data_IF_324635829741
#
_entry.id   IF_324635829741
#
_cell.length_a   1.000
_cell.length_b   1.000
_cell.length_c   1.000
_cell.angle_alpha   90.00
_cell.angle_beta   90.00
_cell.angle_gamma   90.00
#
_symmetry.space_group_name_H-M   'P 1'
#
loop_
_entity.id
_entity.type
_entity.pdbx_description
1 polymer ?
#
# COMPACT_ATOMS: atom_id res chain seq x y z
N UNK A 1 3.77 -34.34 -15.66
CA UNK A 1 2.82 -34.27 -17.13
C UNK A 1 3.90 -34.50 -17.75
N UNK A 2 3.21 -35.92 -19.49
CA UNK A 2 4.14 -36.33 -20.03
C UNK A 2 4.30 -34.89 -21.15
N UNK A 3 5.59 -34.71 -21.33
CA UNK A 3 6.01 -33.83 -22.45
C UNK A 3 5.55 -34.10 -23.95
N UNK A 4 5.05 -35.23 -24.30
CA UNK A 4 4.48 -36.01 -25.61
C UNK A 4 2.97 -35.31 -25.55
N UNK A 5 2.40 -35.04 -24.72
CA UNK A 5 1.03 -35.03 -24.67
C UNK A 5 1.14 -33.56 -24.46
N UNK A 6 2.10 -32.57 -23.88
CA UNK A 6 2.04 -31.37 -23.88
C UNK A 6 2.31 -30.66 -25.12
N UNK A 7 3.20 -31.61 -26.31
CA UNK A 7 3.25 -31.15 -27.38
C UNK A 7 1.99 -30.95 -28.16
N UNK A 8 1.14 -32.08 -27.87
CA UNK A 8 0.09 -31.97 -29.01
C UNK A 8 -0.97 -30.83 -28.09
N UNK A 9 -1.12 -30.69 -27.05
CA UNK A 9 -2.07 -29.75 -26.28
C UNK A 9 -1.76 -28.51 -26.05
N UNK A 10 -0.28 -27.79 -26.83
CA UNK A 10 -0.26 -26.93 -26.79
C UNK A 10 -0.86 -26.27 -28.17
N UNK A 11 -0.84 -26.98 -29.02
CA UNK A 11 -1.71 -26.70 -30.82
C UNK A 11 -2.96 -26.59 -30.18
N UNK A 12 -3.59 -26.97 -29.61
CA UNK A 12 -4.93 -27.70 -29.72
C UNK A 12 -5.61 -25.97 -28.32
N UNK A 13 -4.12 -25.66 -27.19
CA UNK A 13 -4.51 -24.15 -26.47
C UNK A 13 -4.31 -23.17 -27.42
N UNK A 14 -3.73 -23.27 -28.42
CA UNK A 14 -2.89 -21.71 -29.38
C UNK A 14 -4.54 -22.15 -30.40
N UNK A 15 -5.11 -22.56 -31.01
CA UNK A 15 -6.17 -22.52 -31.59
C UNK A 15 -7.06 -21.78 -30.95
N UNK A 16 -7.30 -22.57 -29.87
CA UNK A 16 -8.93 -22.31 -28.71
C UNK A 16 -8.17 -20.84 -28.31
N UNK A 17 -7.27 -20.38 -28.18
CA UNK A 17 -6.98 -18.74 -28.01
C UNK A 17 -7.04 -17.71 -29.09
N UNK A 18 -7.24 -18.18 -30.42
CA UNK A 18 -6.82 -17.89 -31.85
C UNK A 18 -8.79 -17.82 -31.72
N UNK A 19 -9.77 -18.35 -31.09
CA UNK A 19 -11.34 -18.33 -30.92
C UNK A 19 -11.40 -17.19 -29.89
N UNK A 20 -10.23 -17.07 -29.13
CA UNK A 20 -10.91 -15.82 -28.22
C UNK A 20 -10.49 -14.52 -28.40
N UNK A 21 -8.81 -14.29 -28.76
CA UNK A 21 -8.04 -13.35 -28.81
C UNK A 21 -7.80 -12.94 -30.11
N UNK A 22 -7.81 -11.59 -29.82
CA UNK A 22 -7.26 -11.04 -31.73
C UNK A 22 -5.70 -10.99 -32.76
N UNK A 23 -6.36 -11.08 -33.37
CA UNK A 23 -4.71 -11.36 -34.59
C UNK A 23 -3.49 -10.82 -33.37
N UNK A 24 -3.76 -9.25 -33.11
CA UNK A 24 -2.87 -9.09 -32.39
C UNK A 24 -1.79 -9.55 -31.05
N UNK A 25 -2.87 -10.15 -30.48
CA UNK A 25 -2.56 -11.13 -29.28
C UNK A 25 -1.55 -12.18 -30.04
N UNK A 26 -1.01 -12.49 -31.61
CA UNK A 26 -0.17 -13.74 -31.72
C UNK A 26 0.47 -12.90 -32.25
N UNK A 27 1.72 -12.53 -30.91
CA UNK A 27 3.26 -12.54 -31.18
C UNK A 27 3.83 -13.25 -31.48
N UNK A 28 4.90 -13.15 -31.96
CA UNK A 28 6.35 -14.27 -32.18
C UNK A 28 6.45 -14.96 -30.69
N UNK A 29 6.13 -14.53 -29.66
CA UNK A 29 6.86 -14.96 -28.45
C UNK A 29 5.03 -16.07 -27.85
N UNK A 30 4.43 -15.78 -28.51
CA UNK A 30 2.78 -17.05 -28.64
C UNK A 30 3.61 -17.93 -29.57
N UNK A 31 4.05 -18.12 -30.48
CA UNK A 31 4.32 -19.17 -31.55
C UNK A 31 5.52 -19.44 -30.66
N UNK A 32 6.43 -19.26 -30.01
CA UNK A 32 7.30 -19.92 -29.38
C UNK A 32 7.19 -21.23 -28.66
N UNK A 33 5.90 -20.72 -28.16
CA UNK A 33 5.68 -21.98 -26.99
C UNK A 33 5.76 -22.91 -27.65
N UNK A 34 5.13 -23.20 -28.96
CA UNK A 34 4.84 -24.13 -29.31
C UNK A 34 6.25 -25.07 -29.66
N UNK A 35 7.39 -24.36 -29.31
CA UNK A 35 8.72 -25.08 -29.43
C UNK A 35 9.22 -25.51 -27.81
N UNK A 36 8.79 -25.25 -26.92
CA UNK A 36 8.91 -25.17 -25.91
C UNK A 36 9.33 -26.95 -25.11
N UNK A 37 7.94 -27.81 -25.84
CA UNK A 37 7.53 -28.72 -25.61
C UNK A 37 8.90 -29.80 -26.18
N UNK A 38 9.00 -29.67 -27.44
CA UNK A 38 10.28 -29.99 -27.93
C UNK A 38 11.70 -29.74 -27.67
N UNK A 39 11.86 -28.61 -27.37
CA UNK A 39 12.73 -28.50 -27.03
C UNK A 39 13.16 -29.15 -25.33
N UNK A 40 12.85 -29.05 -24.52
CA UNK A 40 12.40 -29.68 -23.38
C UNK A 40 13.15 -31.19 -23.49
N UNK A 41 12.08 -31.62 -24.24
CA UNK A 41 12.66 -33.04 -24.93
C UNK A 41 13.97 -33.21 -25.08
N UNK A 42 14.48 -32.40 -26.11
CA UNK A 42 15.60 -32.61 -26.82
C UNK A 42 16.49 -32.62 -25.77
N UNK A 43 16.73 -31.87 -25.36
CA UNK A 43 17.55 -30.95 -24.59
C UNK A 43 17.37 -30.75 -22.82
N UNK A 44 16.52 -31.16 -22.38
CA UNK A 44 16.01 -31.00 -20.74
C UNK A 44 15.43 -29.47 -20.47
N UNK A 45 15.25 -29.82 -18.78
CA UNK A 45 14.47 -28.49 -19.01
C UNK A 45 15.52 -27.39 -18.96
N UNK A 46 14.93 -26.26 -18.98
CA UNK A 46 15.13 -24.79 -20.10
C UNK A 46 15.72 -24.05 -18.72
N UNK A 47 15.61 -24.35 -17.43
CA UNK A 47 16.59 -23.74 -16.58
C UNK A 47 18.21 -24.10 -16.81
N UNK A 48 18.82 -25.01 -16.80
CA UNK A 48 19.92 -25.76 -17.42
C UNK A 48 20.61 -25.09 -18.63
N UNK A 49 19.71 -24.53 -19.24
CA UNK A 49 20.32 -23.55 -20.63
C UNK A 49 20.06 -22.36 -20.70
N UNK A 50 19.47 -21.82 -19.63
CA UNK A 50 19.37 -20.08 -19.60
C UNK A 50 21.14 -19.45 -19.66
N UNK A 51 21.31 -19.01 -21.00
CA UNK A 51 22.06 -18.16 -20.48
C UNK A 51 21.99 -16.52 -19.70
N UNK A 52 20.47 -16.28 -19.33
CA UNK A 52 20.38 -15.19 -18.39
C UNK A 52 21.24 -14.88 -17.35
N UNK A 53 21.52 -15.95 -16.64
CA UNK A 53 22.55 -16.02 -15.40
C UNK A 53 23.78 -15.73 -15.59
N UNK A 54 23.94 -16.45 -16.67
CA UNK A 54 25.39 -16.04 -17.09
C UNK A 54 25.69 -14.73 -17.54
N UNK A 55 24.99 -14.60 -18.10
CA UNK A 55 24.65 -12.81 -19.16
C UNK A 55 24.57 -11.94 -17.85
N UNK A 56 24.04 -11.98 -16.84
CA UNK A 56 24.04 -11.19 -15.63
C UNK A 56 25.27 -11.23 -15.29
N UNK A 57 25.80 -12.74 -14.62
CA UNK A 57 26.88 -12.29 -14.35
C UNK A 57 28.09 -12.01 -15.05
N UNK A 58 28.33 -11.98 -15.77
CA UNK A 58 28.88 -11.50 -17.16
C UNK A 58 28.89 -9.90 -17.62
N UNK A 59 27.36 -8.73 -16.99
CA UNK A 59 26.95 -8.09 -17.06
C UNK A 59 27.89 -6.91 -15.55
N UNK A 60 27.48 -7.86 -14.78
CA UNK A 60 28.07 -7.68 -13.08
C UNK A 60 29.72 -7.09 -13.63
N UNK A 61 30.61 -8.14 -13.58
CA UNK A 61 31.90 -8.33 -13.93
C UNK A 61 32.28 -7.59 -14.76
N UNK A 62 31.47 -6.85 -16.05
CA UNK A 62 31.83 -6.31 -16.69
C UNK A 62 32.11 -4.37 -16.59
N UNK A 63 31.00 -4.70 -15.31
CA UNK A 63 30.72 -3.18 -14.81
C UNK A 63 31.89 -2.99 -13.72
N UNK A 64 32.62 -4.19 -13.21
CA UNK A 64 34.18 -3.77 -12.36
C UNK A 64 35.55 -3.91 -13.13
N UNK A 65 35.04 -3.83 -14.24
CA UNK A 65 36.33 -3.16 -15.21
C UNK A 65 36.69 -1.81 -15.91
N UNK A 66 37.10 -0.91 -14.65
CA UNK A 66 37.96 0.04 -14.47
C UNK A 66 39.28 0.17 -15.61
N UNK A 67 39.72 -0.38 -15.68
CA UNK A 67 41.17 -0.72 -16.38
C UNK A 67 40.72 -1.79 -17.62
N UNK A 68 40.48 -1.15 -18.53
CA UNK A 68 40.25 -2.07 -19.80
C UNK A 68 41.26 -2.74 -20.43
N UNK A 69 42.52 -2.16 -20.25
CA UNK A 69 44.03 -2.36 -20.61
C UNK A 69 44.54 -3.92 -19.40
N UNK A 70 43.94 -4.07 -18.36
CA UNK A 70 44.31 -5.13 -17.68
C UNK A 70 42.86 -5.49 -16.64
N UNK A 71 41.88 -6.55 -17.06
CA UNK A 71 40.40 -6.24 -17.02
C UNK A 71 40.48 -7.58 -15.94
N UNK A 72 41.19 -8.53 -16.18
CA UNK A 72 41.28 -9.35 -14.75
C UNK A 72 41.53 -8.72 -13.67
N UNK A 73 42.56 -7.70 -13.49
CA UNK A 73 43.39 -7.59 -12.44
C UNK A 73 42.30 -6.31 -11.36
N UNK A 74 41.32 -5.50 -12.67
CA UNK A 74 40.25 -4.72 -11.94
C UNK A 74 38.33 -5.40 -11.27
N UNK A 75 38.54 -6.67 -12.27
CA UNK A 75 37.50 -7.87 -11.44
C UNK A 75 38.53 -8.09 -10.34
N UNK A 76 39.30 -8.62 -9.98
CA UNK A 76 40.02 -8.62 -8.48
C UNK A 76 39.89 -8.04 -7.73
N UNK A 77 40.30 -6.72 -7.94
CA UNK A 77 40.27 -5.54 -6.96
C UNK A 77 38.89 -5.54 -6.77
N UNK A 78 38.01 -5.15 -7.77
CA UNK A 78 36.60 -5.05 -7.59
C UNK A 78 35.96 -6.43 -6.46
N UNK A 79 36.04 -7.61 -6.31
CA UNK A 79 35.88 -8.77 -5.76
C UNK A 79 36.49 -8.20 -4.36
N UNK A 80 37.78 -7.89 -3.55
CA UNK A 80 38.28 -7.59 -3.10
C UNK A 80 37.62 -6.75 -2.00
N UNK A 81 37.66 -5.97 -2.68
CA UNK A 81 36.62 -4.89 -2.05
C UNK A 81 35.26 -5.45 -1.65
N UNK A 82 34.89 -5.48 -2.40
CA UNK A 82 33.27 -6.50 -2.21
C UNK A 82 32.90 -7.51 -1.06
N UNK A 83 33.85 -8.18 -1.12
CA UNK A 83 34.07 -9.02 -0.15
C UNK A 83 34.65 -8.48 1.11
N UNK A 84 35.83 -7.49 1.47
CA UNK A 84 36.22 -6.53 2.21
C UNK A 84 34.48 -5.79 3.01
N UNK A 85 34.24 -5.51 2.03
CA UNK A 85 33.10 -4.37 2.49
C UNK A 85 31.78 -5.03 3.61
N UNK A 86 31.43 -6.12 2.58
CA UNK A 86 30.39 -7.59 2.86
C UNK A 86 30.88 -7.74 4.09
N UNK A 87 32.38 -8.08 4.45
CA UNK A 87 32.75 -8.83 5.64
C UNK A 87 32.21 -7.88 6.64
N UNK A 88 33.14 -6.10 6.90
CA UNK A 88 32.84 -5.10 7.35
C UNK A 88 31.27 -4.81 7.63
N UNK A 89 30.13 -5.14 6.66
CA UNK A 89 29.29 -4.67 6.83
C UNK A 89 28.45 -5.86 8.44
N UNK A 90 28.89 -7.06 7.62
CA UNK A 90 28.40 -7.70 8.95
C UNK A 90 28.17 -7.33 10.55
N UNK A 91 29.30 -6.15 10.64
CA UNK A 91 29.45 -5.96 12.23
C UNK A 91 29.62 -4.82 12.13
N UNK A 92 28.90 -4.02 11.51
CA UNK A 92 28.31 -2.65 11.32
C UNK A 92 26.89 -2.36 11.64
N UNK A 93 26.20 -2.35 12.98
CA UNK A 93 24.89 -1.95 12.78
C UNK A 93 24.19 -0.67 12.53
N UNK A 94 24.97 0.41 13.04
CA UNK A 94 24.63 1.61 12.83
C UNK A 94 25.04 2.37 11.13
N UNK A 95 24.82 1.46 10.64
CA UNK A 95 25.29 2.34 9.30
C UNK A 95 24.70 1.33 8.20
N UNK A 96 24.28 1.37 7.17
CA UNK A 96 23.41 1.21 6.02
C UNK A 96 24.26 -0.15 5.23
N UNK A 97 24.11 -1.16 5.46
CA UNK A 97 24.73 -2.18 4.24
C UNK A 97 23.92 -2.66 3.55
N UNK A 98 24.51 -3.80 2.85
CA UNK A 98 23.43 -4.85 2.00
C UNK A 98 22.54 -5.65 2.48
N UNK A 99 23.16 -5.89 3.84
CA UNK A 99 22.46 -6.97 4.99
C UNK A 99 21.49 -6.20 6.25
N UNK A 100 21.44 -4.26 6.40
CA UNK A 100 20.63 -4.15 6.92
C UNK A 100 19.89 -2.99 6.34
N UNK A 101 20.09 -2.73 4.64
CA UNK A 101 19.21 -2.01 4.02
C UNK A 101 18.20 -2.22 4.19
N UNK A 102 17.18 -0.43 4.46
CA UNK A 102 15.54 -0.94 4.26
C UNK A 102 15.02 -0.97 3.70
N UNK A 103 14.02 -2.32 3.02
CA UNK A 103 13.26 -1.83 1.83
C UNK A 103 12.83 -1.09 1.08
N UNK A 104 12.96 -1.14 -0.55
CA UNK A 104 12.85 -0.08 -1.12
C UNK A 104 11.56 1.35 -0.62
N UNK A 105 10.42 0.55 0.01
CA UNK A 105 9.59 0.98 0.37
C UNK A 105 9.17 1.05 1.89
N UNK A 106 10.16 1.16 2.59
CA UNK A 106 10.58 1.38 3.98
C UNK A 106 9.62 2.31 4.69
N UNK A 107 8.58 1.70 5.53
CA UNK A 107 7.67 2.48 6.35
C UNK A 107 7.78 3.21 8.05
N UNK A 108 9.06 2.67 8.05
CA UNK A 108 9.78 3.19 9.28
C UNK A 108 9.83 2.20 10.52
N UNK A 109 8.84 1.34 10.43
CA UNK A 109 8.40 0.11 11.44
C UNK A 109 7.80 0.55 12.09
N UNK A 110 7.15 -0.62 12.72
CA UNK A 110 5.78 -0.49 14.15
C UNK A 110 6.36 0.37 14.94
N UNK A 111 5.46 1.43 15.45
CA UNK A 111 5.26 1.83 16.33
C UNK A 111 4.78 1.55 17.71
N UNK A 112 5.18 1.71 19.30
CA UNK A 112 4.91 0.68 20.30
C UNK A 112 4.61 1.94 21.27
N UNK A 113 3.64 2.47 20.78
CA UNK A 113 2.31 3.54 21.23
C UNK A 113 1.47 2.86 21.91
N UNK A 114 0.65 3.18 22.96
CA UNK A 114 -0.50 2.62 23.20
C UNK A 114 -1.80 2.73 22.53
N UNK A 115 -1.99 3.97 22.22
CA UNK A 115 -3.19 4.05 21.28
C UNK A 115 -3.04 3.99 19.84
N UNK A 116 -3.82 2.92 19.55
CA UNK A 116 -4.06 2.85 18.05
C UNK A 116 -3.67 3.52 17.15
N UNK A 117 -4.28 4.62 17.09
CA UNK A 117 -3.94 5.76 16.70
C UNK A 117 -2.26 6.58 16.09
N UNK A 118 -1.72 6.51 17.19
CA UNK A 118 -0.40 6.49 16.94
C UNK A 118 0.81 5.56 17.15
N UNK A 119 0.22 4.54 16.88
CA UNK A 119 1.26 3.56 15.66
C UNK A 119 0.95 2.90 15.03
N UNK A 120 0.82 4.05 14.28
CA UNK A 120 0.36 3.47 12.30
C UNK A 120 2.36 3.19 11.78
N UNK A 121 2.84 2.64 11.56
CA UNK A 121 3.71 2.15 10.49
C UNK A 121 3.40 2.91 9.49
N UNK A 122 3.88 4.39 9.20
CA UNK A 122 3.56 4.92 7.84
C UNK A 122 5.06 6.36 8.25
N UNK A 123 5.27 6.22 6.36
CA UNK A 123 6.77 7.11 6.55
C UNK A 123 6.00 8.42 5.33
N UNK A 124 5.46 9.52 5.61
CA UNK A 124 5.62 10.57 4.72
C UNK A 124 6.92 10.89 3.71
N UNK A 125 6.62 11.20 2.57
CA UNK A 125 7.67 11.67 1.72
C UNK A 125 7.54 13.01 0.93
N UNK A 126 9.00 13.54 0.73
CA UNK A 126 8.39 14.66 -0.56
C UNK A 126 8.78 15.88 0.13
N UNK A 127 8.57 17.02 -0.05
CA UNK A 127 8.83 18.09 -0.05
C UNK A 127 7.66 18.86 1.15
N UNK A 128 7.61 19.29 2.21
CA UNK A 128 6.57 19.50 2.54
C UNK A 128 6.13 20.80 1.18
N UNK A 129 4.80 20.55 1.23
CA UNK A 129 3.87 21.35 0.05
C UNK A 129 3.55 22.77 0.59
N UNK A 130 4.35 23.77 0.34
CA UNK A 130 4.40 25.49 1.01
C UNK A 130 3.15 26.51 0.06
N UNK A 131 2.61 25.13 -0.77
CA UNK A 131 0.82 26.19 -1.57
C UNK A 131 -0.11 25.34 -1.39
N UNK A 132 -0.44 23.73 -0.88
CA UNK A 132 -2.03 23.68 -0.41
C UNK A 132 -2.67 24.34 0.80
N UNK A 133 -3.53 25.04 0.86
CA UNK A 133 -4.67 25.35 1.69
C UNK A 133 -5.04 24.19 2.17
N UNK A 134 -4.69 24.03 4.00
CA UNK A 134 -5.22 23.39 4.79
C UNK A 134 -6.39 24.36 5.40
N UNK A 135 -7.45 24.57 5.79
CA UNK A 135 -8.18 25.11 6.38
C UNK A 135 -8.29 25.13 7.68
N UNK A 136 -9.12 25.84 8.66
CA UNK A 136 -9.21 25.88 10.03
C UNK A 136 -10.20 24.62 10.12
N UNK A 137 -11.33 24.38 9.06
CA UNK A 137 -12.13 23.34 9.17
C UNK A 137 -11.67 22.07 8.42
N UNK A 138 -10.85 22.08 7.99
CA UNK A 138 -10.04 21.08 7.58
C UNK A 138 -9.11 20.19 8.87
N UNK A 139 -8.81 21.13 9.53
CA UNK A 139 -7.92 20.71 10.75
C UNK A 139 -9.18 19.84 12.10
N UNK A 140 -10.21 20.75 11.76
CA UNK A 140 -11.40 20.17 12.87
C UNK A 140 -11.84 18.92 12.62
N UNK A 141 -12.10 18.68 11.29
CA UNK A 141 -12.38 17.57 10.63
C UNK A 141 -11.62 15.87 10.86
N UNK A 142 -10.16 16.73 10.39
CA UNK A 142 -9.02 15.68 10.56
C UNK A 142 -9.09 15.09 12.01
N UNK A 143 -9.10 15.69 12.82
CA UNK A 143 -8.55 15.61 14.63
C UNK A 143 -10.03 14.71 15.05
N UNK A 144 -11.04 15.67 14.52
CA UNK A 144 -12.66 14.90 14.74
C UNK A 144 -12.21 13.29 14.64
N UNK A 145 -11.76 13.00 13.02
CA UNK A 145 -11.53 11.94 12.34
C UNK A 145 -10.85 10.93 13.16
N UNK A 146 -9.80 11.37 13.91
CA UNK A 146 -8.76 10.56 14.34
C UNK A 146 -9.51 10.34 16.19
N UNK A 147 -10.43 11.24 16.10
CA UNK A 147 -10.75 11.00 18.11
C UNK A 147 -11.97 9.86 17.63
N UNK A 148 -12.90 9.80 16.66
CA UNK A 148 -13.45 8.78 16.77
C UNK A 148 -13.25 7.60 15.90
N UNK A 149 -11.87 7.42 15.53
CA UNK A 149 -11.15 5.78 14.93
C UNK A 149 -10.42 5.78 15.74
N UNK A 150 -10.41 5.92 17.29
CA UNK A 150 -9.64 5.54 18.16
C UNK A 150 -10.65 5.10 19.43
N UNK A 151 -10.42 3.38 19.42
CA UNK A 151 -11.53 2.58 20.46
C UNK A 151 -10.92 2.81 21.58
N UNK A 152 -10.25 3.15 21.78
CA UNK A 152 -9.49 3.47 23.29
C UNK A 152 -10.24 4.17 24.10
N UNK A 153 -10.68 5.45 23.59
CA UNK A 153 -10.81 6.67 23.87
C UNK A 153 -12.43 6.80 23.71
N UNK A 154 -13.15 5.44 22.86
CA UNK A 154 -14.72 5.68 22.72
C UNK A 154 -15.68 5.73 23.94
N UNK A 155 -15.07 5.26 24.80
CA UNK A 155 -16.05 5.29 26.68
C UNK A 155 -15.52 6.72 27.14
N UNK A 156 -14.66 7.47 26.51
CA UNK A 156 -14.74 8.86 27.21
C UNK A 156 -15.44 9.84 26.20
N UNK A 157 -15.57 9.19 24.86
CA UNK A 157 -16.60 10.25 24.19
C UNK A 157 -17.56 9.90 24.62
N UNK A 158 -18.53 9.00 24.77
CA UNK A 158 -19.98 8.52 25.35
C UNK A 158 -20.03 9.32 26.80
N UNK A 159 -19.20 9.49 27.86
CA UNK A 159 -19.04 9.65 29.13
C UNK A 159 -19.30 11.44 29.13
N UNK A 160 -18.37 11.86 28.16
CA UNK A 160 -18.77 13.28 28.29
C UNK A 160 -19.93 13.46 27.38
N UNK A 161 -19.81 12.98 25.98
CA UNK A 161 -21.41 13.91 25.65
C UNK A 161 -22.43 13.33 26.66
N UNK A 162 -22.47 12.34 27.28
CA UNK A 162 -23.82 12.11 28.79
C UNK A 162 -23.57 13.03 29.71
N UNK A 163 -22.44 13.86 29.76
CA UNK A 163 -22.14 14.82 30.92
C UNK A 163 -22.77 16.30 30.31
N UNK A 164 -22.47 16.32 29.01
CA UNK A 164 -22.65 17.56 28.37
C UNK A 164 -24.17 17.34 28.17
N UNK A 165 -24.79 16.36 27.93
CA UNK A 165 -26.33 16.37 27.47
C UNK A 165 -27.17 17.21 29.10
N UNK A 166 -26.73 16.28 30.25
CA UNK A 166 -27.18 16.51 31.56
C UNK A 166 -26.80 18.51 32.28
N UNK A 167 -25.61 18.85 31.41
CA UNK A 167 -25.23 20.00 31.32
C UNK A 167 -26.07 21.38 31.00
N UNK A 168 -26.28 21.25 29.85
CA UNK A 168 -26.65 21.82 28.78
C UNK A 168 -27.55 20.89 27.70
N UNK A 169 -28.93 20.86 28.35
CA UNK A 169 -30.11 20.13 27.60
C UNK A 169 -30.51 20.62 25.82
N UNK A 170 -29.84 22.00 25.97
CA UNK A 170 -30.14 22.54 24.59
C UNK A 170 -29.35 22.80 23.88
N UNK A 171 -28.07 22.55 23.53
CA UNK A 171 -26.83 22.50 22.70
C UNK A 171 -26.58 20.95 22.32
N UNK A 172 -27.61 20.43 21.47
CA UNK A 172 -27.34 19.23 20.81
C UNK A 172 -26.81 19.52 19.23
N UNK A 173 -25.68 19.41 19.28
CA UNK A 173 -25.34 19.89 18.42
C UNK A 173 -23.65 18.90 17.99
N UNK A 174 -23.80 17.84 17.13
CA UNK A 174 -22.85 16.48 17.43
C UNK A 174 -21.61 17.08 16.66
N UNK A 175 -21.34 18.36 15.94
CA UNK A 175 -19.83 18.71 15.81
C UNK A 175 -19.10 19.40 16.53
N UNK A 176 -19.59 19.96 17.47
CA UNK A 176 -19.01 20.51 18.66
C UNK A 176 -18.30 20.09 19.81
N UNK A 177 -17.73 18.69 19.38
CA UNK A 177 -17.76 17.61 20.87
C UNK A 177 -16.00 18.52 20.69
N UNK A 178 -15.75 18.70 19.51
CA UNK A 178 -13.97 18.60 19.20
C UNK A 178 -13.40 19.97 20.30
N UNK A 179 -14.47 20.88 20.22
CA UNK A 179 -14.24 22.27 20.74
C UNK A 179 -14.20 21.97 22.40
N UNK A 180 -15.31 20.89 22.47
CA UNK A 180 -15.32 20.29 23.91
C UNK A 180 -14.32 19.93 24.24
N UNK A 181 -13.89 18.95 23.61
CA UNK A 181 -11.85 18.15 24.23
C UNK A 181 -10.87 19.15 24.61
N UNK A 182 -10.74 20.55 23.80
CA UNK A 182 -9.96 21.75 24.41
C UNK A 182 -9.95 21.98 25.00
N UNK A 183 -11.68 22.31 25.65
CA UNK A 183 -12.06 22.91 26.94
C UNK A 183 -12.42 21.96 28.28
N UNK A 184 -12.33 20.64 28.08
CA UNK A 184 -12.50 19.73 29.17
C UNK A 184 -11.03 20.15 30.26
N UNK A 185 -10.96 20.60 31.32
CA UNK A 185 -10.12 20.80 32.39
C UNK A 185 -9.96 19.27 32.74
N UNK A 186 -9.34 18.35 31.92
CA UNK A 186 -8.80 17.12 32.05
C UNK A 186 -7.57 16.82 33.40
N UNK A 187 -8.25 18.34 34.14
CA UNK A 187 -7.43 18.89 35.30
C UNK A 187 -8.14 17.72 36.89
N UNK A 188 -9.31 16.85 36.56
CA UNK A 188 -9.81 15.63 37.58
C UNK A 188 -9.88 14.09 37.30
N UNK A 189 -9.11 13.74 36.77
CA UNK A 189 -9.48 12.15 36.31
C UNK A 189 -8.03 11.35 36.71
N UNK A 190 -7.64 10.44 37.46
CA UNK A 190 -6.76 10.04 38.39
C UNK A 190 -5.95 8.75 37.26
N UNK A 191 -6.39 8.62 36.15
CA UNK A 191 -5.82 7.45 35.53
C UNK A 191 -5.56 8.03 34.10
N UNK A 192 -4.35 8.84 33.60
CA UNK A 192 -4.09 9.72 32.36
C UNK A 192 -3.12 9.12 31.95
N UNK A 193 -2.68 8.54 31.06
CA UNK A 193 -1.92 8.67 30.12
C UNK A 193 -1.37 10.23 28.99
N UNK A 194 0.04 9.72 28.84
CA UNK A 194 0.66 10.94 28.06
C UNK A 194 0.31 10.99 26.77
N UNK A 195 -0.26 9.71 26.54
CA UNK A 195 -0.94 9.55 24.60
C UNK A 195 -2.21 10.02 24.48
N UNK A 196 -2.82 10.33 25.64
CA UNK A 196 -4.51 10.85 25.77
C UNK A 196 -4.23 12.32 26.39
N UNK A 197 -3.49 12.71 26.71
CA UNK A 197 -3.14 14.32 27.01
C UNK A 197 -2.57 14.83 25.84
N UNK A 198 -1.43 14.11 24.95
CA UNK A 198 -0.78 14.61 23.43
C UNK A 198 -2.41 15.06 22.60
N UNK A 199 -3.22 13.70 22.63
CA UNK A 199 -4.24 13.38 21.63
C UNK A 199 -5.24 14.48 22.19
N UNK A 200 -5.67 15.09 23.54
CA UNK A 200 -6.24 16.33 23.32
C UNK A 200 -6.32 17.63 23.23
N UNK A 201 -4.87 17.89 23.51
CA UNK A 201 -4.39 19.02 23.26
C UNK A 201 -4.43 19.56 21.96
N UNK A 202 -4.45 18.32 20.34
CA UNK A 202 -4.58 18.69 19.56
C UNK A 202 -3.17 18.85 18.32
N UNK A 203 -3.25 18.61 17.60
CA UNK A 203 -1.99 18.67 16.56
C UNK A 203 -1.61 19.88 16.11
N UNK A 204 -0.36 19.78 15.41
CA UNK A 204 -0.41 20.95 14.46
C UNK A 204 0.03 19.65 13.15
N UNK A 205 -0.22 20.46 11.81
CA UNK A 205 -0.27 19.79 10.41
C UNK A 205 1.41 20.36 9.90
N UNK A 206 1.38 18.65 8.84
CA UNK A 206 2.36 19.18 7.81
C UNK A 206 1.74 17.96 6.42
N UNK A 207 1.95 18.65 5.36
CA UNK A 207 1.49 18.19 4.39
C UNK A 207 2.46 17.49 3.21
N UNK A 208 1.97 15.85 2.83
CA UNK A 208 3.04 15.93 1.75
C UNK A 208 2.54 15.45 0.43
N UNK A 209 3.23 14.89 -0.68
CA UNK A 209 2.66 14.59 -1.77
C UNK A 209 2.94 12.90 -2.09
N UNK A 210 3.49 11.96 -0.96
CA UNK A 210 3.10 10.93 -0.49
C UNK A 210 3.65 9.93 0.85
N UNK A 211 3.27 9.03 0.66
CA UNK A 211 3.83 8.06 1.55
C UNK A 211 3.89 6.81 2.04
N UNK A 212 4.87 5.91 2.54
CA UNK A 212 5.11 4.51 2.40
C UNK A 212 3.91 4.08 3.56
N UNK A 213 3.48 2.91 3.42
CA UNK A 213 2.68 2.22 4.28
C UNK A 213 2.59 0.87 4.03
N UNK A 214 2.92 0.29 5.16
CA UNK A 214 3.07 -1.07 5.35
C UNK A 214 3.92 -2.03 3.62
N UNK A 215 4.76 -1.38 3.30
CA UNK A 215 5.88 -1.53 2.07
C UNK A 215 5.09 -1.09 0.68
N UNK A 216 4.52 -0.36 1.22
CA UNK A 216 3.10 -0.32 -0.01
C UNK A 216 3.57 1.60 -0.53
N UNK A 217 4.00 1.79 -1.66
CA UNK A 217 3.93 3.38 -1.53
C UNK A 217 2.70 3.96 -2.32
N UNK A 218 1.90 4.99 -1.71
CA UNK A 218 1.40 5.72 -2.47
C UNK A 218 1.81 7.37 -2.68
N UNK A 219 1.18 7.52 -3.65
CA UNK A 219 1.25 8.96 -4.11
C UNK A 219 0.70 9.72 -4.27
N UNK A 220 -0.20 10.91 -4.07
CA UNK A 220 -0.71 11.88 -4.34
C UNK A 220 -0.58 12.01 -6.15
N UNK A 221 -2.22 12.58 -6.52
CA UNK A 221 -2.76 12.35 -7.78
C UNK A 221 -1.80 13.35 -8.49
N UNK A 222 -1.91 14.50 -8.12
CA UNK A 222 -1.17 15.68 -8.67
C UNK A 222 0.90 15.17 -8.94
N UNK A 223 1.01 14.28 -8.67
CA UNK A 223 2.51 14.00 -9.15
C UNK A 223 2.64 12.58 -9.61
N UNK A 224 1.20 11.70 -9.17
CA UNK A 224 1.14 10.47 -9.62
C UNK A 224 0.69 10.72 -11.25
N UNK A 225 -0.06 11.56 -11.37
CA UNK A 225 -0.40 11.75 -12.90
C UNK A 225 0.47 11.92 -13.89
N UNK A 226 2.10 12.34 -13.75
CA UNK A 226 3.12 12.63 -14.14
C UNK A 226 3.71 11.55 -14.62
N UNK A 227 3.34 10.54 -14.22
CA UNK A 227 4.47 9.23 -14.13
C UNK A 227 3.62 8.44 -14.71
N UNK A 228 4.61 7.26 -15.31
CA UNK A 228 3.86 5.98 -16.10
C UNK A 228 3.51 4.89 -14.72
N UNK A 229 3.78 5.08 -13.84
CA UNK A 229 3.29 3.94 -12.70
C UNK A 229 1.75 4.32 -11.81
N UNK A 230 0.74 3.92 -11.60
CA UNK A 230 -0.22 4.51 -10.76
C UNK A 230 -0.31 4.12 -9.42
N UNK A 231 0.04 4.59 -8.28
CA UNK A 231 0.11 4.97 -6.94
C UNK A 231 -1.05 5.67 -6.35
N UNK A 232 -1.94 6.53 -6.79
CA UNK A 232 -2.48 7.32 -5.70
C UNK A 232 -4.58 6.59 -5.87
N UNK A 233 -4.64 5.79 -6.35
CA UNK A 233 -5.42 4.87 -6.08
C UNK A 233 -6.01 4.62 -4.68
N UNK A 234 -6.92 4.34 -4.19
CA UNK A 234 -7.45 4.26 -3.00
C UNK A 234 -8.42 3.38 -2.69
N UNK A 235 -8.86 1.98 -2.03
CA UNK A 235 -9.57 1.63 -1.74
C UNK A 235 -9.83 1.49 0.02
N UNK A 236 -10.64 1.42 0.57
CA UNK A 236 -11.31 1.30 1.91
C UNK A 236 -12.58 0.27 1.70
N UNK A 237 -12.49 -0.78 2.72
CA UNK A 237 -13.81 -1.55 2.40
C UNK A 237 -14.97 -1.08 3.75
N UNK A 238 -15.83 -1.46 3.09
CA UNK A 238 -16.92 -0.44 3.71
C UNK A 238 -17.32 -1.55 5.10
N UNK A 239 -17.84 -1.11 6.42
CA UNK A 239 -18.21 -1.33 7.06
C UNK A 239 -19.70 -1.97 7.91
N UNK A 240 -19.83 -3.31 8.28
CA UNK A 240 -21.15 -3.12 8.99
C UNK A 240 -22.28 -3.89 8.19
N UNK A 241 -23.67 -4.22 9.04
CA UNK A 241 -25.05 -5.21 8.40
C UNK A 241 -25.84 -4.40 7.41
N UNK A 242 -25.63 -2.96 7.60
CA UNK A 242 -26.17 -1.99 6.83
C UNK A 242 -25.70 -1.22 5.66
N UNK A 243 -24.78 -1.03 5.32
CA UNK A 243 -24.05 -0.40 4.29
C UNK A 243 -22.66 -0.97 3.48
N UNK A 244 -23.36 -2.28 3.01
CA UNK A 244 -22.07 -3.44 2.15
C UNK A 244 -21.20 -2.70 0.99
N UNK A 245 -20.98 -1.28 1.12
CA UNK A 245 -20.89 -0.25 0.23
C UNK A 245 -18.63 0.56 0.24
N UNK A 246 -18.06 -0.75 -0.49
CA UNK A 246 -16.85 -0.33 -0.43
C UNK A 246 -16.47 1.13 -0.99
N UNK A 247 -15.44 2.12 -0.29
CA UNK A 247 -15.21 3.44 -0.97
C UNK A 247 -13.55 3.49 -1.95
N UNK A 248 -14.00 3.95 -3.20
CA UNK A 248 -12.89 4.20 -3.77
C UNK A 248 -12.76 5.68 -4.35
N UNK A 249 -11.59 6.04 -4.37
CA UNK A 249 -11.07 7.18 -4.10
C UNK A 249 -9.31 7.41 -4.99
N UNK A 250 -9.30 8.79 -5.24
CA UNK A 250 -7.45 9.15 -5.36
C UNK A 250 -7.21 9.61 -4.39
N UNK A 251 -5.97 9.27 -3.32
CA UNK A 251 -5.24 10.01 -2.71
C UNK A 251 -4.88 11.75 -3.32
N UNK A 252 -5.09 12.95 -2.55
CA UNK A 252 -4.77 13.61 -3.00
C UNK A 252 -3.47 14.12 -2.66
N UNK A 253 -3.74 14.48 -1.02
CA UNK A 253 -2.29 14.99 -0.29
C UNK A 253 -2.83 13.67 1.11
N UNK A 254 -1.08 13.52 1.73
CA UNK A 254 -1.05 12.85 2.46
C UNK A 254 -0.84 14.19 3.92
N UNK A 255 -1.11 14.27 5.14
CA UNK A 255 -1.85 14.63 5.94
C UNK A 255 -0.85 14.46 7.79
N UNK A 256 0.30 14.69 7.79
CA UNK A 256 0.71 14.14 8.85
C UNK A 256 0.18 15.50 10.44
N UNK A 257 -0.44 14.68 11.06
CA UNK A 257 -0.90 15.46 12.20
C UNK A 257 0.30 15.04 13.27
N UNK A 258 1.21 16.31 13.91
CA UNK A 258 1.87 15.99 14.69
C UNK A 258 1.65 16.70 16.02
N UNK A 259 1.67 15.43 17.16
CA UNK A 259 1.32 16.33 18.19
C UNK A 259 2.44 16.77 19.31
N UNK A 260 2.44 17.04 20.45
CA UNK A 260 3.29 17.07 21.26
C UNK A 260 4.19 15.38 21.45
N UNK A 261 5.27 15.85 22.21
CA UNK A 261 6.28 14.30 22.28
C UNK A 261 6.71 13.72 21.21
N UNK A 262 6.24 14.12 19.54
CA UNK A 262 7.01 13.41 18.67
C UNK A 262 5.77 12.17 18.45
N UNK A 263 4.61 12.74 19.05
CA UNK A 263 3.49 11.49 18.34
C UNK A 263 2.79 11.75 17.18
N UNK A 264 2.44 11.17 16.07
CA UNK A 264 2.10 11.38 14.72
C UNK A 264 1.05 10.99 14.09
N UNK A 265 0.07 11.15 13.83
CA UNK A 265 -1.38 10.23 13.05
C UNK A 265 -0.57 10.46 11.50
N UNK A 266 -0.70 9.98 10.92
CA UNK A 266 -1.02 10.24 9.52
C UNK A 266 -2.09 9.78 8.79
N UNK A 267 -2.34 10.45 7.89
CA UNK A 267 -4.05 10.67 7.17
C UNK A 267 -4.02 10.91 5.69
N UNK A 268 -4.67 9.99 4.99
CA UNK A 268 -4.91 10.64 3.94
C UNK A 268 -5.85 11.20 3.22
N UNK A 269 -6.22 12.62 2.58
CA UNK A 269 -6.67 13.22 1.88
C UNK A 269 -7.28 12.67 0.70
N UNK A 270 -8.73 12.20 0.25
CA UNK A 270 -8.57 11.56 -0.76
C UNK A 270 -10.28 12.15 -1.62
N UNK A 271 -10.41 12.38 -2.90
CA UNK A 271 -10.83 12.38 -3.76
C UNK A 271 -11.80 11.26 -3.88
N UNK A 272 -12.73 10.78 -3.29
CA UNK A 272 -13.89 9.81 -3.17
C UNK A 272 -14.59 9.75 -4.47
N UNK A 273 -14.97 8.80 -5.07
CA UNK A 273 -16.17 8.45 -5.92
C UNK A 273 -17.65 8.02 -5.56
N UNK A 274 -18.42 8.35 -5.88
CA UNK A 274 -19.35 7.67 -5.75
C UNK A 274 -19.54 6.73 -6.26
N UNK A 275 -19.46 5.27 -4.62
CA UNK A 275 -19.67 3.45 -5.00
C UNK A 275 -20.87 3.21 -5.04
N UNK A 276 -22.09 4.30 -5.08
CA UNK A 276 -23.20 3.71 -4.21
C UNK A 276 -24.13 2.77 -5.50
N UNK A 277 -24.24 1.78 -5.43
CA UNK A 277 -24.90 0.81 -6.48
C UNK A 277 -26.36 1.33 -6.72
N UNK A 278 -27.28 1.88 -5.82
CA UNK A 278 -27.92 2.76 -6.23
C UNK A 278 -28.59 3.50 -6.69
N UNK A 279 -27.48 3.90 -7.12
CA UNK A 279 -27.53 5.31 -7.56
C UNK A 279 -27.03 5.12 -9.21
N UNK A 280 -27.69 5.49 -10.08
CA UNK A 280 -27.66 5.24 -11.64
C UNK A 280 -26.90 5.91 -12.26
N UNK A 281 -25.53 5.31 -12.70
CA UNK A 281 -24.25 5.89 -12.88
C UNK A 281 -23.32 5.94 -12.35
N UNK A 282 -22.77 5.70 -11.19
CA UNK A 282 -21.91 5.52 -10.13
C UNK A 282 -21.13 4.47 -10.04
N UNK A 283 -21.94 3.44 -10.20
CA UNK A 283 -20.65 2.05 -10.51
C UNK A 283 -21.89 1.15 -11.38
N UNK A 284 -20.78 0.01 -12.07
CA UNK A 284 -20.90 -0.96 -13.20
C UNK A 284 -20.14 -1.99 -12.63
N UNK A 285 -21.66 -3.07 -12.35
CA UNK A 285 -20.64 -4.46 -12.69
C UNK A 285 -20.36 -5.28 -13.77
N UNK A 286 -19.51 -5.90 -14.61
CA UNK A 286 -19.76 -6.31 -15.83
C UNK A 286 -18.82 -7.57 -15.98
N UNK A 287 -19.23 -8.89 -15.96
CA UNK A 287 -18.57 -9.76 -15.80
C UNK A 287 -17.68 -10.21 -14.79
N UNK A 288 -17.82 -9.38 -13.20
CA UNK A 288 -17.49 -9.63 -12.23
C UNK A 288 -16.33 -8.25 -12.16
N UNK A 289 -16.09 -7.58 -12.56
CA UNK A 289 -15.43 -6.32 -13.17
C UNK A 289 -15.98 -4.98 -12.70
N UNK A 290 -15.45 -4.42 -11.58
CA UNK A 290 -16.14 -3.21 -11.04
C UNK A 290 -15.76 -1.87 -11.86
N UNK A 291 -16.57 -1.54 -12.45
CA UNK A 291 -16.07 -0.01 -13.14
C UNK A 291 -16.77 1.05 -12.32
N UNK A 292 -16.29 2.36 -12.26
CA UNK A 292 -16.66 3.29 -11.17
C UNK A 292 -16.86 4.47 -12.11
N UNK A 293 -17.48 5.47 -11.58
CA UNK A 293 -17.53 6.54 -12.52
C UNK A 293 -16.75 7.89 -12.08
N UNK A 294 -15.89 8.45 -12.26
CA UNK A 294 -14.68 9.16 -11.83
C UNK A 294 -15.00 10.61 -11.67
N UNK A 295 -16.24 11.23 -12.92
CA UNK A 295 -16.90 12.51 -13.12
C UNK A 295 -18.11 12.60 -11.61
N UNK A 296 -18.36 11.63 -10.70
CA UNK A 296 -19.28 11.58 -9.35
C UNK A 296 -18.23 11.37 -8.66
N UNK A 297 -18.30 12.48 -7.34
CA UNK A 297 -17.83 12.50 -6.17
C UNK A 297 -18.65 12.29 -5.10
N UNK A 298 -18.10 12.04 -3.92
CA UNK A 298 -19.16 11.76 -2.88
C UNK A 298 -17.57 12.55 -1.30
N UNK A 299 -18.23 12.56 -0.79
CA UNK A 299 -17.78 12.92 1.12
C UNK A 299 -16.57 13.98 0.39
N UNK A 300 -16.98 15.12 0.14
CA UNK A 300 -16.41 16.39 -0.43
C UNK A 300 -15.92 17.19 1.02
N UNK A 301 -16.65 16.73 1.53
CA UNK A 301 -17.05 17.51 2.75
C UNK A 301 -16.21 17.19 4.13
N UNK A 302 -15.66 15.55 4.08
CA UNK A 302 -15.45 14.59 4.76
C UNK A 302 -14.42 13.60 4.39
N UNK A 303 -13.03 14.26 3.60
CA UNK A 303 -12.23 13.47 3.00
C UNK A 303 -11.46 12.85 3.19
N UNK A 304 -11.27 12.42 4.17
CA UNK A 304 -10.04 12.14 5.47
C UNK A 304 -10.52 10.78 5.54
N UNK A 305 -8.77 9.45 5.76
CA UNK A 305 -8.99 8.64 6.53
C UNK A 305 -7.68 8.26 6.66
N UNK A 306 -7.75 7.15 7.91
CA UNK A 306 -6.36 6.76 8.60
C UNK A 306 -5.38 6.44 7.45
N UNK A 307 -4.31 6.20 7.65
CA UNK A 307 -3.27 6.26 6.07
C UNK A 307 -3.14 4.41 6.88
N UNK A 308 -3.70 3.83 7.80
CA UNK A 308 -3.88 2.15 7.44
C UNK A 308 -4.75 1.87 7.22
N UNK A 309 -5.98 2.44 6.97
CA UNK A 309 -7.45 2.03 6.52
C UNK A 309 -7.13 1.48 4.90
N UNK A 310 -6.14 2.06 4.38
CA UNK A 310 -6.28 2.54 2.93
C UNK A 310 -5.56 1.09 2.18
N UNK A 311 -6.09 0.56 1.22
CA UNK A 311 -5.56 -0.50 0.40
C UNK A 311 -4.87 0.21 -1.05
N UNK A 312 -4.14 0.04 -1.65
CA UNK A 312 -3.94 0.68 -2.87
C UNK A 312 -4.36 -0.32 -4.02
N UNK A 313 -4.64 0.53 -5.06
CA UNK A 313 -5.69 -0.08 -6.38
C UNK A 313 -5.42 0.78 -7.28
N UNK A 314 -5.66 0.11 -8.98
CA UNK A 314 -5.44 0.46 -9.82
C UNK A 314 -6.38 0.92 -10.38
N UNK A 315 -6.68 2.11 -11.15
CA UNK A 315 -8.17 2.30 -11.99
C UNK A 315 -7.22 1.96 -13.42
N UNK A 316 -8.25 1.53 -14.44
CA UNK A 316 -8.21 1.15 -15.74
C UNK A 316 -9.08 1.93 -16.65
N UNK A 317 -8.75 2.26 -17.81
CA UNK A 317 -9.84 2.87 -18.75
C UNK A 317 -11.18 1.46 -19.12
N UNK A 318 -12.23 1.82 -18.84
CA UNK A 318 -13.11 1.03 -18.90
C UNK A 318 -13.26 0.75 -20.71
N UNK A 319 -13.10 -0.15 -21.23
CA UNK A 319 -12.91 -0.19 -22.71
C UNK A 319 -14.54 -0.62 -23.59
N UNK A 320 -15.92 -0.88 -22.49
CA UNK A 320 -16.78 -0.65 -22.89
C UNK A 320 -17.50 0.87 -23.08
N UNK A 321 -16.96 1.38 -22.25
CA UNK A 321 -17.87 2.98 -21.52
C UNK A 321 -16.68 3.99 -21.93
N UNK A 322 -17.53 5.01 -21.50
CA UNK A 322 -16.36 6.81 -22.12
C UNK A 322 -15.32 6.67 -21.05
N UNK A 323 -14.67 7.45 -21.43
CA UNK A 323 -13.24 7.74 -20.97
C UNK A 323 -13.41 7.98 -19.08
N UNK A 324 -14.53 8.55 -18.69
CA UNK A 324 -14.90 8.81 -17.44
C UNK A 324 -15.17 7.42 -16.59
N UNK A 325 -14.92 6.10 -17.38
CA UNK A 325 -15.27 4.90 -16.74
C UNK A 325 -14.03 4.05 -16.22
N UNK A 326 -13.84 3.87 -14.86
CA UNK A 326 -12.50 3.29 -14.78
C UNK A 326 -12.77 1.96 -14.05
N UNK A 327 -12.19 0.82 -14.99
CA UNK A 327 -12.42 -0.48 -14.29
C UNK A 327 -11.53 -0.54 -12.99
N UNK A 328 -11.94 -1.11 -11.66
CA UNK A 328 -11.00 -1.11 -10.50
C UNK A 328 -10.44 -2.55 -10.22
N UNK A 329 -8.81 -2.21 -10.16
CA UNK A 329 -8.51 -3.63 -9.97
C UNK A 329 -8.01 -3.18 -8.93
N UNK A 330 -7.96 -4.35 -7.90
CA UNK A 330 -7.31 -4.45 -6.17
C UNK A 330 -5.73 -5.22 -6.52
N UNK A 331 -5.00 -4.61 -6.27
CA UNK A 331 -3.41 -5.21 -6.40
C UNK A 331 -2.61 -5.62 -5.26
N UNK A 332 -2.56 -7.08 -5.48
CA UNK A 332 -1.56 -7.78 -4.23
C UNK A 332 -0.54 -7.96 -4.04
N UNK A 333 -0.06 -7.37 -3.17
CA UNK A 333 1.45 -6.54 -3.23
C UNK A 333 2.25 -7.93 -3.49
N UNK A 334 3.15 -8.10 -3.89
CA UNK A 334 4.02 -9.73 -4.12
C UNK A 334 5.12 -10.14 -3.49
N UNK A 335 4.95 -8.87 -2.02
CA UNK A 335 5.51 -9.15 -0.96
C UNK A 335 5.30 -9.54 0.50
N UNK A 336 3.72 -8.97 0.47
CA UNK A 336 2.62 -9.47 1.54
C UNK A 336 2.49 -10.77 1.99
N UNK A 337 3.26 -11.71 2.43
CA UNK A 337 2.63 -12.87 2.59
C UNK A 337 1.64 -12.81 3.95
N UNK A 338 0.40 -13.27 3.74
CA UNK A 338 -0.02 -13.42 5.05
C UNK A 338 0.04 -14.93 5.18
N UNK A 339 1.26 -15.01 6.46
CA UNK A 339 1.71 -16.41 6.69
C UNK A 339 0.06 -16.92 7.68
N UNK A 340 -0.78 -17.37 7.38
CA UNK A 340 -2.25 -18.26 8.24
C UNK A 340 -1.42 -18.22 9.34
N UNK A 341 -1.72 -18.43 10.31
CA UNK A 341 -1.80 -18.41 11.69
C UNK A 341 -1.83 -19.93 11.84
N UNK A 342 -0.81 -20.34 11.70
CA UNK A 342 -1.07 -21.64 11.70
C UNK A 342 -1.78 -22.68 13.16
N UNK A 343 -2.65 -22.88 12.61
CA UNK A 343 -3.30 -23.03 13.84
C UNK A 343 -2.92 -24.23 14.87
N UNK A 344 -2.58 -24.13 16.10
CA UNK A 344 -1.48 -25.54 16.71
C UNK A 344 -2.63 -26.73 16.50
N UNK A 345 -3.65 -27.07 16.39
CA UNK A 345 -4.57 -28.06 16.15
C UNK A 345 -4.32 -29.20 15.03
N UNK A 346 -3.55 -28.72 13.77
CA UNK A 346 -3.05 -29.15 12.72
C UNK A 346 -1.99 -30.30 12.88
N UNK A 347 -1.98 -31.31 13.36
CA UNK A 347 -1.18 -32.32 13.79
C UNK A 347 -1.32 -33.80 12.44
N UNK A 348 -1.25 -32.99 11.48
CA UNK A 348 -0.94 -34.45 10.39
C UNK A 348 0.49 -34.13 9.81
N UNK A 349 1.38 -35.26 9.47
CA UNK A 349 2.27 -35.81 8.86
C UNK A 349 3.97 -34.99 8.83
N UNK A 350 4.49 -35.35 9.37
CA UNK A 350 6.17 -35.19 9.09
C UNK A 350 5.99 -36.44 8.12
N UNK A 351 7.25 -36.03 6.73
CA UNK A 351 7.96 -36.56 6.31
C UNK A 351 9.53 -35.54 5.46
N UNK A 352 10.56 -36.13 5.85
CA UNK A 352 11.58 -36.07 5.01
C UNK A 352 11.75 -34.37 4.64
N UNK A 353 12.57 -33.67 5.37
CA UNK A 353 13.97 -33.21 4.79
C UNK A 353 15.14 -33.36 5.83
N UNK A 354 15.81 -34.54 5.52
CA UNK A 354 16.95 -34.75 6.17
C UNK A 354 18.29 -34.11 4.84
N UNK A 355 19.15 -33.25 5.78
CA UNK A 355 20.11 -32.70 5.19
C UNK A 355 21.27 -33.93 4.03
N UNK A 356 21.40 -33.23 3.05
CA UNK A 356 22.95 -33.11 2.41
C UNK A 356 22.88 -31.86 1.19
#
# INVERSE_FOLDING_TARGET
MDMFQLRHDIVQVLCKFEMIFPPAFFTSMMHVMVHLPEEALLAGPVNYRWMYPIERLLGELKKSVRNRAKPEGSIIEAWVQYESLTFCGMYLKDVETAFNRPQRNNDGGMRKEKLSVFAQSARPFGDPGRGESFSRNDMEVAHWFVLNNCDEIMAYLDEHEEMMKREHPSHLLPRNTVNCFHNVEIIEFPTYSDELYNLAFGPIRELFSGCYINGVKFLGAARDDKLCTQNSGVHVPGGGESTNIDFYGKLTTVVQLLYKDRYQVIMFKCRWFDSNPNRPGSVKIDHGLLSVNINRTWYDDDPYILANMATQIVYLDDPKARSSWKVVQKMDHRNVYAIPELDPTDNTSTMWLTNV
#
